data_IF_139558967683
#
_entry.id   IF_139558967683
#
_cell.length_a   1.000
_cell.length_b   1.000
_cell.length_c   1.000
_cell.angle_alpha   90.00
_cell.angle_beta   90.00
_cell.angle_gamma   90.00
#
_symmetry.space_group_name_H-M   'P 1'
#
loop_
_entity.id
_entity.type
_entity.pdbx_description
1 polymer ?
#
# COMPACT_ATOMS: atom_id res chain seq x y z
N UNK A 1 -7.64 -15.15 -6.46
CA UNK A 1 -6.51 -14.24 -5.80
C UNK A 1 -5.22 -14.44 -5.65
N UNK A 2 -4.87 -15.99 -5.42
CA UNK A 2 -3.06 -16.42 -5.29
C UNK A 2 -2.56 -15.74 -6.80
N UNK A 3 -2.84 -15.88 -8.18
CA UNK A 3 -2.17 -15.17 -8.94
C UNK A 3 -2.05 -13.94 -9.37
N UNK A 4 -3.18 -12.98 -8.66
CA UNK A 4 -2.63 -11.96 -8.47
C UNK A 4 -1.66 -10.94 -7.64
N UNK A 5 -2.03 -12.24 -6.34
CA UNK A 5 -0.87 -11.61 -5.47
C UNK A 5 0.45 -11.87 -5.57
N UNK A 6 0.49 -13.03 -6.78
CA UNK A 6 2.18 -13.94 -7.11
C UNK A 6 2.19 -12.49 -7.81
N UNK A 7 1.28 -12.07 -9.09
CA UNK A 7 2.21 -11.30 -10.01
C UNK A 7 2.57 -9.54 -9.20
N UNK A 8 1.70 -9.43 -7.87
CA UNK A 8 1.98 -8.33 -7.66
C UNK A 8 3.39 -8.45 -6.37
N UNK A 9 3.82 -9.70 -6.13
CA UNK A 9 5.23 -10.11 -5.56
C UNK A 9 6.43 -10.33 -6.28
N UNK A 10 6.07 -10.39 -7.42
CA UNK A 10 7.07 -9.94 -8.56
C UNK A 10 7.37 -9.14 -9.22
N UNK A 11 6.16 -8.10 -8.71
CA UNK A 11 6.14 -6.24 -9.05
C UNK A 11 7.46 -6.02 -8.08
N UNK A 12 7.41 -6.12 -7.01
CA UNK A 12 8.11 -5.95 -5.99
C UNK A 12 9.22 -6.57 -5.80
N UNK A 13 9.61 -7.60 -6.43
CA UNK A 13 11.12 -8.27 -6.21
C UNK A 13 12.59 -7.38 -6.74
N UNK A 14 12.20 -6.68 -7.74
CA UNK A 14 13.46 -5.67 -8.00
C UNK A 14 13.90 -4.94 -6.24
N UNK A 15 13.04 -4.29 -5.90
CA UNK A 15 13.20 -3.72 -4.75
C UNK A 15 12.84 -4.32 -3.74
N UNK A 16 13.56 -5.86 -3.42
CA UNK A 16 13.09 -6.61 -2.29
C UNK A 16 13.80 -6.30 -0.81
N UNK A 17 15.32 -5.49 -1.40
CA UNK A 17 16.17 -4.94 -0.16
C UNK A 17 15.33 -4.15 0.37
N UNK A 18 15.09 -3.19 0.07
CA UNK A 18 14.71 -1.68 0.56
C UNK A 18 13.18 -1.47 0.79
N UNK A 19 12.65 -3.08 0.66
CA UNK A 19 11.22 -3.49 2.04
C UNK A 19 11.13 -3.60 3.10
N UNK A 20 10.59 -2.88 4.01
CA UNK A 20 9.73 -2.95 5.07
C UNK A 20 9.49 -4.20 5.85
N UNK A 21 9.38 -5.24 4.54
CA UNK A 21 8.63 -6.45 5.08
C UNK A 21 8.92 -7.82 3.58
N UNK A 22 8.85 -9.32 3.89
CA UNK A 22 8.90 -9.65 2.79
C UNK A 22 7.85 -9.08 1.70
N UNK A 23 8.55 -9.76 0.34
CA UNK A 23 7.67 -9.11 -1.02
C UNK A 23 6.14 -9.23 -0.94
N UNK A 24 5.84 -10.82 -0.71
CA UNK A 24 4.85 -11.46 -0.44
C UNK A 24 3.86 -11.04 0.43
N UNK A 25 4.23 -9.92 1.62
CA UNK A 25 3.49 -9.55 2.96
C UNK A 25 3.19 -7.95 1.93
N UNK A 26 4.40 -7.75 1.51
CA UNK A 26 3.73 -6.33 0.99
C UNK A 26 2.66 -6.17 -0.12
N UNK A 27 3.04 -7.39 -0.81
CA UNK A 27 2.03 -7.51 -2.05
C UNK A 27 0.70 -7.69 -0.86
N UNK A 28 0.41 -8.22 -0.14
CA UNK A 28 -0.65 -8.56 0.78
C UNK A 28 -1.68 -7.24 1.36
N UNK A 29 -0.55 -6.60 1.90
CA UNK A 29 -1.06 -5.34 2.36
C UNK A 29 -1.09 -4.27 1.25
N UNK A 30 -0.73 -4.29 0.15
CA UNK A 30 -0.88 -3.79 -0.89
C UNK A 30 -2.65 -3.89 -1.81
N UNK A 31 -2.77 -5.22 -1.69
CA UNK A 31 -4.36 -5.68 -2.19
C UNK A 31 -5.37 -5.22 -1.28
N UNK A 32 -4.58 -5.34 0.23
CA UNK A 32 -5.86 -4.67 1.42
C UNK A 32 -6.05 -3.34 1.17
N UNK A 33 -5.07 -2.57 0.93
CA UNK A 33 -5.38 -1.44 0.63
C UNK A 33 -6.14 -0.91 -0.49
N UNK A 34 -5.99 -1.29 -1.85
CA UNK A 34 -6.80 -1.45 -3.38
C UNK A 34 -8.05 -1.62 -2.81
N UNK A 35 -8.14 -3.08 -1.93
CA UNK A 35 -9.81 -3.42 -1.49
C UNK A 35 -10.52 -2.21 -0.75
N UNK A 36 -9.43 -1.58 0.08
CA UNK A 36 -9.94 -0.37 1.19
C UNK A 36 -10.32 0.77 0.34
N UNK A 37 -9.89 0.55 -0.83
CA UNK A 37 -9.92 2.07 -1.69
C UNK A 37 -11.01 1.82 -2.67
N UNK A 38 -11.23 0.94 -2.80
CA UNK A 38 -12.57 0.38 -3.96
C UNK A 38 -14.03 0.42 -3.04
N UNK A 39 -14.23 0.38 -1.95
CA UNK A 39 -15.14 0.01 -1.09
C UNK A 39 -14.55 1.17 0.70
N UNK A 40 -14.80 2.22 0.64
CA UNK A 40 -14.39 2.92 1.40
C UNK A 40 -14.85 2.65 2.57
N UNK A 41 -14.39 2.66 3.56
CA UNK A 41 -15.37 2.30 5.09
C UNK A 41 -15.89 3.60 5.52
N UNK A 42 -15.69 4.66 5.03
CA UNK A 42 -16.14 6.03 5.48
C UNK A 42 -18.16 6.07 4.22
N UNK A 43 -18.35 5.05 3.32
CA UNK A 43 -18.89 4.77 2.21
C UNK A 43 -18.75 5.88 0.77
N UNK A 44 -19.86 5.83 0.05
CA UNK A 44 -19.19 5.72 -1.29
C UNK A 44 -19.56 7.45 -1.75
N UNK A 45 -19.97 8.00 -0.87
CA UNK A 45 -19.23 9.69 -0.62
C UNK A 45 -17.97 10.43 0.20
N UNK A 46 -17.61 9.27 0.41
CA UNK A 46 -16.00 9.94 1.44
C UNK A 46 -15.13 9.99 0.70
N UNK A 47 -14.24 11.22 0.66
CA UNK A 47 -13.33 11.78 -0.38
C UNK A 47 -11.88 10.65 -0.01
N UNK A 48 -11.78 10.01 -1.12
CA UNK A 48 -10.70 9.06 -1.00
C UNK A 48 -8.97 9.50 -1.67
N UNK A 49 -8.30 9.39 -1.27
CA UNK A 49 -6.99 9.79 -2.05
C UNK A 49 -6.77 9.31 -3.42
N UNK A 50 -6.03 10.18 -3.78
CA UNK A 50 -5.58 10.26 -5.06
C UNK A 50 -4.99 9.00 -5.20
N UNK A 51 -4.82 8.00 -6.77
CA UNK A 51 -3.55 7.05 -6.86
C UNK A 51 -2.28 7.61 -5.97
N UNK A 52 -1.79 8.59 -6.44
CA UNK A 52 -0.54 9.31 -6.38
C UNK A 52 -0.40 9.12 -5.00
N UNK A 53 -1.41 9.95 -4.08
CA UNK A 53 -1.18 10.13 -2.73
C UNK A 53 -1.20 8.64 -1.86
N UNK A 54 -2.29 7.87 -2.54
CA UNK A 54 -2.16 6.43 -1.95
C UNK A 54 -0.36 5.64 -1.65
N UNK A 55 -0.05 5.74 -3.13
CA UNK A 55 1.29 4.92 -3.94
C UNK A 55 2.07 5.57 -2.65
N UNK A 56 2.32 7.21 -2.45
CA UNK A 56 3.00 7.90 -1.80
C UNK A 56 2.97 7.32 -0.30
N UNK A 57 1.62 6.91 0.25
CA UNK A 57 1.97 6.64 1.70
C UNK A 57 2.05 5.58 1.58
N UNK A 58 1.78 4.70 1.06
CA UNK A 58 2.00 2.81 0.91
C UNK A 58 3.60 2.93 0.95
N UNK A 59 4.34 3.40 0.23
CA UNK A 59 5.73 3.58 0.16
C UNK A 59 6.90 4.17 1.00
N UNK A 60 5.59 5.46 1.19
CA UNK A 60 6.74 5.98 2.48
C UNK A 60 6.26 5.97 4.04
N UNK A 61 5.16 5.40 4.06
CA UNK A 61 4.27 6.04 5.18
C UNK A 61 3.87 6.88 5.53
N UNK A 62 3.16 7.10 6.32
CA UNK A 62 1.95 8.70 6.77
C UNK A 62 2.33 9.30 7.25
N UNK A 63 3.75 9.18 7.65
CA UNK A 63 4.46 10.24 8.73
C UNK A 63 5.01 11.24 7.69
N UNK A 64 5.08 12.37 8.15
CA UNK A 64 6.47 13.73 7.56
C UNK A 64 7.09 13.45 7.85
N UNK A 65 8.34 13.07 7.25
CA UNK A 65 9.97 13.58 7.53
C UNK A 65 9.85 14.31 8.76
N UNK A 66 10.28 13.95 9.85
CA UNK A 66 10.82 14.89 10.93
C UNK A 66 9.31 14.69 12.14
N UNK A 67 8.51 14.14 12.02
CA UNK A 67 7.45 13.75 12.95
C UNK A 67 7.79 12.83 13.94
N UNK A 68 8.86 12.83 14.48
CA UNK A 68 8.64 12.14 15.68
C UNK A 68 8.41 12.78 17.24
N UNK A 69 7.06 12.72 17.08
CA UNK A 69 6.38 13.09 18.21
C UNK A 69 5.58 11.96 19.01
N UNK A 70 6.76 11.87 20.06
CA UNK A 70 6.94 11.07 21.42
C UNK A 70 6.41 11.89 22.25
#
# INVERSE_FOLDING_TARGET
MNRTREALAELFEPERDGLRLPVDQVADLFMGLMFTRSRPPGGPSAPNPSIEAFLDVFLNGALTKGSTAW
#
